data_IF_677016282757
#
_entry.id   IF_677016282757
#
_cell.length_a   1.000
_cell.length_b   1.000
_cell.length_c   1.000
_cell.angle_alpha   90.00
_cell.angle_beta   90.00
_cell.angle_gamma   90.00
#
_symmetry.space_group_name_H-M   'P 1'
#
loop_
_entity.id
_entity.type
_entity.pdbx_description
1 polymer ?
#
# COMPACT_ATOMS: atom_id res chain seq x y z
N UNK A 1 15.15 -59.95 -34.19
CA UNK A 1 14.00 -59.37 -33.88
C UNK A 1 14.70 -57.82 -32.88
N UNK A 2 15.21 -57.03 -33.65
CA UNK A 2 15.66 -55.38 -33.09
C UNK A 2 14.47 -54.70 -32.92
N UNK A 3 14.59 -53.71 -32.10
CA UNK A 3 13.60 -52.57 -31.52
C UNK A 3 12.67 -52.57 -30.90
N UNK A 4 12.44 -52.13 -29.78
CA UNK A 4 11.12 -51.50 -29.03
C UNK A 4 12.18 -50.86 -27.56
N UNK A 5 13.54 -50.28 -27.94
CA UNK A 5 14.31 -49.36 -26.72
C UNK A 5 13.94 -47.81 -27.06
N UNK A 6 13.15 -47.07 -27.50
CA UNK A 6 12.65 -45.84 -27.41
C UNK A 6 11.38 -45.11 -27.13
N UNK A 7 10.68 -46.10 -26.04
CA UNK A 7 9.62 -45.13 -25.40
C UNK A 7 10.35 -45.02 -24.16
N UNK A 8 10.96 -44.81 -23.23
CA UNK A 8 11.68 -44.87 -21.77
C UNK A 8 12.40 -43.29 -22.07
N UNK A 9 12.33 -42.61 -23.06
CA UNK A 9 13.18 -41.70 -23.53
C UNK A 9 13.13 -40.35 -23.09
N UNK A 10 11.06 -40.21 -23.62
CA UNK A 10 10.14 -38.86 -24.14
C UNK A 10 9.53 -38.60 -22.68
N UNK A 11 9.71 -39.68 -21.24
CA UNK A 11 9.05 -38.74 -20.37
C UNK A 11 9.81 -37.88 -19.54
N UNK A 12 11.39 -37.94 -19.75
CA UNK A 12 12.30 -37.51 -18.64
C UNK A 12 12.51 -36.20 -19.56
N UNK A 13 12.00 -35.43 -20.64
CA UNK A 13 12.65 -34.27 -20.80
C UNK A 13 11.48 -33.29 -20.60
N UNK A 14 10.20 -33.64 -20.15
CA UNK A 14 9.16 -32.52 -20.03
C UNK A 14 9.11 -31.89 -18.44
N UNK A 15 9.68 -32.64 -17.60
CA UNK A 15 9.77 -32.26 -16.36
C UNK A 15 10.94 -31.36 -16.18
N UNK A 16 12.11 -31.14 -17.12
CA UNK A 16 12.88 -30.10 -17.24
C UNK A 16 12.90 -28.55 -17.36
N UNK A 17 11.59 -28.23 -18.36
CA UNK A 17 11.01 -26.93 -18.91
C UNK A 17 10.00 -25.85 -18.16
N UNK A 18 9.82 -26.29 -16.75
CA UNK A 18 9.30 -25.67 -15.99
C UNK A 18 10.03 -25.60 -14.25
N UNK A 19 11.65 -25.27 -14.29
CA UNK A 19 12.35 -24.89 -13.62
C UNK A 19 12.68 -23.19 -14.11
N UNK A 20 11.62 -22.76 -14.98
CA UNK A 20 11.77 -21.30 -14.92
C UNK A 20 11.57 -20.48 -13.69
N UNK A 21 12.52 -21.01 -12.66
CA UNK A 21 12.42 -19.90 -11.41
C UNK A 21 12.66 -18.37 -12.05
N UNK A 22 11.10 -18.25 -11.74
CA UNK A 22 11.05 -16.57 -11.99
C UNK A 22 11.40 -16.12 -10.76
N UNK A 23 13.19 -15.93 -11.25
CA UNK A 23 13.60 -14.52 -10.31
C UNK A 23 12.93 -12.96 -10.26
N UNK A 24 11.54 -13.11 -9.93
CA UNK A 24 10.92 -11.78 -9.59
C UNK A 24 12.30 -11.05 -8.95
N UNK A 25 13.50 -10.71 -9.10
CA UNK A 25 13.89 -9.09 -9.15
C UNK A 25 12.74 -8.32 -8.88
N UNK A 26 11.88 -7.80 -7.96
CA UNK A 26 11.56 -6.93 -7.71
C UNK A 26 12.89 -5.84 -7.37
N UNK A 27 12.73 -5.17 -8.07
CA UNK A 27 13.24 -4.03 -7.81
C UNK A 27 13.45 -3.04 -6.99
N UNK A 28 13.59 -3.70 -5.93
CA UNK A 28 13.35 -2.37 -4.71
C UNK A 28 14.04 -1.36 -5.24
N UNK A 29 13.14 -0.28 -5.90
CA UNK A 29 13.55 1.04 -6.52
C UNK A 29 13.64 1.59 -5.30
N UNK A 30 15.11 1.91 -5.11
CA UNK A 30 15.64 2.81 -4.03
C UNK A 30 15.85 4.13 -4.40
N UNK A 31 14.50 5.09 -4.79
CA UNK A 31 14.13 6.23 -4.78
C UNK A 31 13.73 6.68 -3.35
N UNK A 32 14.31 8.18 -3.18
CA UNK A 32 13.85 8.50 -1.12
C UNK A 32 12.30 8.31 -1.77
N UNK A 33 12.08 7.34 -1.49
CA UNK A 33 10.02 7.90 -1.66
C UNK A 33 9.80 8.32 0.06
N UNK A 34 9.33 9.24 -0.05
CA UNK A 34 8.05 10.14 0.82
C UNK A 34 7.79 8.99 1.34
N UNK A 35 7.88 8.41 2.65
CA UNK A 35 7.27 7.28 3.40
C UNK A 35 5.72 7.49 3.47
N UNK A 36 4.37 7.16 2.36
CA UNK A 36 3.51 6.60 2.12
C UNK A 36 2.71 6.57 3.52
N UNK A 37 3.49 5.53 4.55
CA UNK A 37 3.28 4.74 5.44
C UNK A 37 3.97 5.26 6.14
N UNK A 38 3.87 5.71 7.64
CA UNK A 38 4.51 5.58 9.47
C UNK A 38 3.59 5.13 9.90
N UNK A 39 4.12 4.11 10.62
CA UNK A 39 3.59 3.23 11.85
C UNK A 39 4.63 3.70 12.95
N UNK A 40 4.58 4.14 13.89
CA UNK A 40 5.05 4.70 15.41
C UNK A 40 4.30 3.45 16.52
N UNK A 41 5.53 2.92 17.19
CA UNK A 41 5.25 2.34 18.12
C UNK A 41 5.44 2.59 19.53
N UNK A 42 4.94 2.66 20.99
CA UNK A 42 5.51 2.83 22.38
C UNK A 42 6.00 1.69 22.68
N UNK A 43 6.95 1.64 23.71
CA UNK A 43 7.89 1.18 23.97
C UNK A 43 7.95 -0.25 24.56
N UNK A 44 6.45 -0.57 24.83
CA UNK A 44 5.51 -1.90 25.12
C UNK A 44 4.86 -2.40 23.23
N UNK A 45 5.43 -1.83 22.51
CA UNK A 45 5.65 -2.41 21.35
C UNK A 45 3.69 -1.89 20.92
N UNK A 46 3.10 -1.63 21.55
CA UNK A 46 1.25 -1.09 21.14
C UNK A 46 1.68 0.07 20.11
N UNK A 47 0.56 0.19 19.02
CA UNK A 47 0.73 1.41 18.41
C UNK A 47 0.15 2.08 18.84
N UNK A 48 1.71 3.30 18.95
CA UNK A 48 1.51 4.79 19.15
C UNK A 48 0.58 5.50 18.31
N UNK A 49 1.28 5.46 17.26
CA UNK A 49 0.48 6.42 15.98
C UNK A 49 0.37 6.21 14.21
N UNK A 50 -0.12 5.78 13.55
CA UNK A 50 -0.30 5.65 11.96
C UNK A 50 -0.49 6.40 11.59
N UNK A 51 -0.23 7.12 10.02
CA UNK A 51 -0.01 7.65 9.19
C UNK A 51 0.33 7.45 7.96
N UNK A 52 -0.40 7.12 7.04
CA UNK A 52 -0.88 6.87 5.70
C UNK A 52 -1.33 8.05 4.87
N UNK A 53 -0.38 8.02 3.77
CA UNK A 53 -0.40 9.15 3.15
C UNK A 53 -0.62 9.08 1.46
N UNK A 54 -1.24 9.76 0.55
CA UNK A 54 -1.68 9.40 -0.46
C UNK A 54 -1.23 10.84 -1.63
N UNK A 55 -0.14 10.13 -2.47
CA UNK A 55 0.42 11.46 -3.34
C UNK A 55 -0.03 10.73 -4.66
N UNK A 56 -0.13 11.31 -5.74
CA UNK A 56 -0.29 11.76 -6.96
C UNK A 56 0.61 10.36 -7.46
N UNK A 57 1.90 10.07 -7.10
CA UNK A 57 2.81 9.61 -7.38
C UNK A 57 2.92 8.34 -6.85
N UNK A 58 2.10 7.66 -6.38
CA UNK A 58 1.55 6.22 -5.54
C UNK A 58 1.17 5.76 -6.42
N UNK A 59 2.03 4.33 -7.19
CA UNK A 59 1.73 3.59 -7.95
C UNK A 59 0.12 2.04 -7.30
N UNK A 60 -0.29 0.85 -7.80
CA UNK A 60 -1.14 -0.03 -7.52
C UNK A 60 -0.20 -0.31 -6.41
N UNK A 61 0.99 -0.89 -6.59
CA UNK A 61 2.04 -1.60 -5.90
C UNK A 61 2.15 -1.20 -4.23
N UNK A 62 2.28 0.30 -4.54
CA UNK A 62 2.49 1.67 -3.39
C UNK A 62 1.52 1.11 -2.06
N UNK A 63 -0.06 0.98 -2.82
CA UNK A 63 -1.24 1.08 -2.36
C UNK A 63 -1.32 -0.22 -1.91
N UNK A 64 -0.94 -1.55 -2.45
CA UNK A 64 -1.04 -2.68 -1.67
C UNK A 64 0.08 -3.14 -0.45
N UNK A 65 1.44 -2.46 -0.30
CA UNK A 65 2.17 -2.31 0.03
C UNK A 65 1.59 -1.40 1.35
N UNK A 66 0.80 -0.70 1.64
CA UNK A 66 0.20 0.53 2.82
C UNK A 66 -1.02 -0.54 3.14
N UNK A 67 -1.82 -0.98 2.18
CA UNK A 67 -3.07 -2.00 2.91
C UNK A 67 -2.12 -2.92 3.72
N UNK A 68 -1.63 -3.75 3.22
CA UNK A 68 -0.50 -5.33 3.89
C UNK A 68 0.30 -4.12 5.14
N UNK A 69 0.68 -3.15 5.49
CA UNK A 69 1.31 -2.90 6.37
C UNK A 69 0.36 -2.27 7.35
N UNK A 70 -0.80 -1.46 7.05
CA UNK A 70 -1.60 -1.29 8.11
C UNK A 70 -2.61 -2.85 8.59
N UNK A 71 -2.84 -3.76 7.51
CA UNK A 71 -3.15 -4.92 8.19
C UNK A 71 -2.44 -5.83 9.06
N UNK A 72 -1.31 -5.72 9.59
CA UNK A 72 -0.37 -6.17 10.35
C UNK A 72 -1.04 -6.15 11.20
N UNK A 73 -1.37 -4.59 11.46
CA UNK A 73 -1.58 -3.88 13.13
C UNK A 73 -3.57 -4.24 13.22
N UNK A 74 -3.63 -5.07 12.34
CA UNK A 74 -5.29 -5.01 12.46
C UNK A 74 -6.43 -3.46 11.98
N UNK A 75 -5.46 -2.63 11.25
CA UNK A 75 -6.25 -1.56 10.63
C UNK A 75 -6.72 -2.13 9.09
N UNK A 76 -8.02 -2.03 8.77
CA UNK A 76 -8.24 -2.80 7.47
C UNK A 76 -8.56 -1.57 6.63
N UNK A 77 -7.87 -1.56 5.44
CA UNK A 77 -8.38 -0.65 4.07
C UNK A 77 -9.15 -0.84 3.35
N UNK A 78 -10.18 -0.40 3.13
CA UNK A 78 -10.72 -0.53 1.62
C UNK A 78 -10.71 0.20 0.20
N UNK A 79 -9.94 0.07 -0.25
CA UNK A 79 -9.91 0.64 -1.90
C UNK A 79 -11.12 0.35 -2.41
N UNK A 80 -12.30 1.38 -2.49
CA UNK A 80 -13.47 1.34 -3.28
C UNK A 80 -13.27 2.08 -5.21
N UNK A 81 -12.49 2.75 -4.57
CA UNK A 81 -11.84 3.02 -6.45
C UNK A 81 -10.74 4.09 -6.21
N UNK A 82 -9.92 3.07 -7.04
CA UNK A 82 -8.57 3.53 -8.04
C UNK A 82 -8.44 4.00 -9.16
N UNK A 83 -8.25 5.25 -9.76
CA UNK A 83 -7.91 5.84 -10.95
C UNK A 83 -6.32 6.27 -11.66
N UNK A 84 -5.79 5.65 -12.61
CA UNK A 84 -4.45 6.47 -12.94
C UNK A 84 -4.46 7.29 -13.72
N UNK A 85 -3.70 8.02 -14.54
CA UNK A 85 -3.53 8.87 -15.90
C UNK A 85 -2.88 7.83 -16.77
N UNK A 86 -2.91 7.77 -17.71
CA UNK A 86 -1.99 7.59 -18.89
C UNK A 86 -0.35 6.89 -19.20
N UNK A 87 -0.33 7.84 -17.53
CA UNK A 87 1.47 7.88 -17.71
C UNK A 87 1.47 6.94 -16.06
N UNK A 88 0.35 6.57 -15.39
CA UNK A 88 0.76 5.76 -14.74
C UNK A 88 0.39 6.18 -12.98
N UNK A 89 -0.17 7.49 -13.09
CA UNK A 89 0.02 8.33 -12.01
C UNK A 89 -1.69 8.57 -11.59
N UNK A 90 -1.17 8.22 -10.28
CA UNK A 90 -2.76 8.09 -9.19
C UNK A 90 -3.57 9.48 -9.32
N UNK A 91 -4.72 9.46 -9.70
CA UNK A 91 -5.58 10.70 -9.91
C UNK A 91 -6.38 10.97 -8.96
N UNK A 92 -7.21 9.45 -8.74
CA UNK A 92 -8.43 9.32 -7.48
C UNK A 92 -8.80 7.83 -6.84
N UNK A 93 -8.41 8.42 -5.41
CA UNK A 93 -8.41 7.35 -4.54
C UNK A 93 -10.00 7.56 -3.42
N UNK A 94 -10.57 6.47 -3.52
CA UNK A 94 -11.95 6.13 -2.79
C UNK A 94 -11.57 5.16 -1.88
N UNK A 95 -11.55 5.46 -0.32
CA UNK A 95 -11.28 4.54 0.72
C UNK A 95 -12.03 4.24 1.60
N UNK A 96 -12.15 3.50 2.71
CA UNK A 96 -12.64 3.10 3.98
C UNK A 96 -11.55 2.63 4.53
N UNK A 97 -11.68 3.06 5.93
CA UNK A 97 -10.17 2.37 6.56
C UNK A 97 -11.33 1.83 8.10
N UNK A 98 -11.15 1.24 8.60
CA UNK A 98 -11.76 0.61 10.00
C UNK A 98 -10.45 0.01 10.71
N UNK A 99 -10.31 0.77 11.64
CA UNK A 99 -9.18 0.78 13.00
C UNK A 99 -9.69 -0.54 13.85
N UNK A 100 -8.58 -1.10 14.73
CA UNK A 100 -8.78 -2.03 15.69
C UNK A 100 -9.77 -1.77 16.64
N UNK A 101 -9.58 -0.62 17.05
CA UNK A 101 -10.98 -0.21 17.95
C UNK A 101 -11.93 0.49 17.63
N UNK A 102 -12.56 -0.18 16.57
CA UNK A 102 -13.90 0.14 16.00
C UNK A 102 -14.17 1.58 15.59
N UNK A 103 -13.14 2.38 15.80
CA UNK A 103 -13.22 3.44 14.27
C UNK A 103 -13.19 3.74 13.22
N UNK A 104 -13.51 4.27 12.34
CA UNK A 104 -13.65 4.37 10.99
C UNK A 104 -13.36 5.91 10.23
N UNK A 105 -13.06 5.56 8.97
CA UNK A 105 -13.38 6.86 8.26
C UNK A 105 -13.54 6.44 7.14
N UNK A 106 -14.34 7.48 6.36
CA UNK A 106 -14.62 7.25 4.32
C UNK A 106 -13.90 8.56 3.94
N UNK A 107 -12.77 8.44 2.89
CA UNK A 107 -12.42 9.51 2.25
C UNK A 107 -12.37 9.23 0.40
N UNK A 108 -12.24 10.16 0.07
CA UNK A 108 -12.03 10.66 -1.25
C UNK A 108 -11.17 11.75 -1.74
N UNK A 109 -10.30 11.44 -2.80
CA UNK A 109 -9.21 12.10 -2.65
C UNK A 109 -9.26 13.32 -3.51
N UNK A 110 -10.50 13.55 -4.36
CA UNK A 110 -10.80 14.12 -5.58
C UNK A 110 -9.83 13.90 -6.65
N UNK A 111 -9.96 14.91 -7.64
CA UNK A 111 -8.71 14.85 -9.00
C UNK A 111 -7.26 15.68 -8.24
N UNK A 112 -6.62 14.09 -7.93
CA UNK A 112 -4.96 14.74 -7.60
C UNK A 112 -4.00 14.96 -8.79
N UNK A 113 -4.58 15.63 -10.12
CA UNK A 113 -4.19 16.26 -10.98
C UNK A 113 -3.90 17.70 -10.63
N UNK A 114 -5.18 18.05 -10.47
CA UNK A 114 -5.06 19.42 -10.04
C UNK A 114 -5.04 19.86 -8.45
N UNK A 115 -4.52 19.28 -7.94
CA UNK A 115 -4.38 19.67 -6.66
C UNK A 115 -2.57 20.46 -6.14
N UNK A 116 -2.83 21.38 -5.71
CA UNK A 116 -1.59 21.64 -4.91
C UNK A 116 -0.69 21.02 -4.59
N UNK A 117 0.80 21.47 -5.03
CA UNK A 117 1.64 20.12 -3.55
C UNK A 117 1.51 20.03 -2.24
N UNK A 118 1.06 21.18 -1.96
CA UNK A 118 0.86 21.88 -0.32
C UNK A 118 -0.27 20.31 -0.03
N UNK A 119 -1.25 19.67 -0.51
CA UNK A 119 -2.40 19.13 -0.32
C UNK A 119 -2.08 18.27 -0.03
N UNK A 120 -1.98 17.36 1.34
CA UNK A 120 -1.98 15.84 2.10
C UNK A 120 -3.30 15.49 1.95
N UNK A 121 -3.32 14.10 1.49
CA UNK A 121 -4.82 13.53 1.91
C UNK A 121 -3.98 12.34 1.99
N UNK A 122 -4.54 11.97 3.24
CA UNK A 122 -4.06 10.74 3.95
C UNK A 122 -5.37 10.31 5.20
N UNK A 123 -4.57 9.66 5.72
CA UNK A 123 -5.24 8.34 7.02
C UNK A 123 -4.17 8.76 8.01
N UNK A 124 -4.70 9.45 9.50
CA UNK A 124 -3.86 9.88 10.24
C UNK A 124 -4.39 9.20 11.67
N UNK A 125 -4.02 8.78 12.68
CA UNK A 125 -4.69 7.84 14.14
C UNK A 125 -3.33 8.13 15.02
N UNK A 126 -3.90 8.62 16.43
CA UNK A 126 -2.98 8.73 16.96
C UNK A 126 -3.51 8.07 18.28
N UNK A 127 -3.07 7.10 18.69
CA UNK A 127 -3.74 6.17 19.79
C UNK A 127 -3.59 6.47 21.54
N UNK A 128 -2.86 7.69 21.69
CA UNK A 128 -2.33 8.16 22.79
C UNK A 128 -3.26 9.38 23.35
N UNK A 129 -3.95 9.82 22.55
CA UNK A 129 -5.29 11.13 22.67
C UNK A 129 -6.27 10.04 22.83
N UNK A 130 -7.15 10.45 24.26
CA UNK A 130 -8.65 9.57 24.57
C UNK A 130 -9.31 9.74 24.06
N UNK A 131 -9.51 11.16 23.05
CA UNK A 131 -10.59 11.60 22.28
C UNK A 131 -9.86 11.06 21.05
N UNK A 132 -11.01 10.26 20.45
CA UNK A 132 -11.32 9.83 19.24
C UNK A 132 -10.65 10.93 18.09
N UNK A 133 -9.28 10.85 17.78
CA UNK A 133 -8.91 11.75 16.99
C UNK A 133 -9.26 11.66 15.64
N UNK A 134 -10.87 12.21 15.21
CA UNK A 134 -11.44 11.54 13.85
C UNK A 134 -10.40 11.71 12.54
N UNK A 135 -10.07 10.69 11.99
CA UNK A 135 -9.46 10.36 10.93
C UNK A 135 -9.67 11.58 10.22
N UNK A 136 -8.64 12.10 10.35
CA UNK A 136 -8.86 14.09 9.37
C UNK A 136 -8.47 13.64 8.14
N UNK A 137 -9.76 13.07 7.68
CA UNK A 137 -10.13 13.51 5.89
C UNK A 137 -10.08 14.61 5.87
N UNK A 138 -9.01 15.92 5.68
CA UNK A 138 -8.74 16.92 5.35
C UNK A 138 -7.64 17.31 5.30
N UNK A 139 -7.34 17.70 3.60
CA UNK A 139 -6.15 18.54 3.83
C UNK A 139 -5.18 18.71 4.60
N UNK A 140 -4.09 18.02 5.30
CA UNK A 140 -3.17 17.94 6.11
C UNK A 140 -2.65 19.23 6.07
N UNK A 141 -2.72 20.64 6.95
CA UNK A 141 -2.63 21.63 6.63
C UNK A 141 -1.05 21.26 7.52
N UNK A 142 -0.20 22.05 6.37
CA UNK A 142 1.03 22.22 7.25
C UNK A 142 1.44 22.43 8.68
N UNK A 143 0.52 23.46 8.82
CA UNK A 143 0.62 24.56 10.20
C UNK A 143 -0.19 23.11 11.29
N UNK A 144 -0.71 22.46 10.93
CA UNK A 144 -1.89 21.15 12.12
C UNK A 144 -0.78 20.22 12.11
N UNK A 145 0.12 19.82 10.96
CA UNK A 145 0.19 18.32 11.34
C UNK A 145 1.98 18.53 10.39
N UNK A 146 3.08 19.12 11.28
CA UNK A 146 4.39 19.30 11.21
C UNK A 146 4.50 17.83 10.74
N UNK A 147 4.61 18.07 9.35
CA UNK A 147 5.71 16.76 8.42
C UNK A 147 6.93 16.85 9.49
N UNK A 148 7.17 15.67 10.24
CA UNK A 148 8.92 15.80 11.14
C UNK A 148 9.78 14.61 10.29
#
# INVERSE_FOLDING_TARGET
MKENTILFISTFIIVFLCVSIINVNAQSDNQKTQKSLTIQLNEDKTVKRVEAVFTRNLTLDSLVRIKKGLQVIDITVHYKKIEFDRHDLLVNLVCEVVCNDGSGARFETGDLSSQNRTEIIGFYRDYTRDSCSTATIGLLDKANYPLR
#
